data_IF_968987363750
#
_entry.id   IF_968987363750
#
_cell.length_a   1.000
_cell.length_b   1.000
_cell.length_c   1.000
_cell.angle_alpha   90.00
_cell.angle_beta   90.00
_cell.angle_gamma   90.00
#
_symmetry.space_group_name_H-M   'P 1'
#
loop_
_entity.id
_entity.type
_entity.pdbx_description
1 polymer ?
#
# COMPACT_ATOMS: atom_id res chain seq x y z
N UNK A 1 -7.93 -30.33 -3.55
CA UNK A 1 -8.26 -29.28 -4.40
C UNK A 1 -7.87 -27.95 -3.18
N UNK A 2 -8.69 -27.37 -2.63
CA UNK A 2 -8.47 -26.12 -2.01
C UNK A 2 -7.31 -26.34 -1.23
N UNK A 3 -6.64 -27.77 -0.53
CA UNK A 3 -5.41 -27.59 -0.11
C UNK A 3 -4.29 -27.45 -1.14
N UNK A 4 -4.42 -28.38 -2.01
CA UNK A 4 -3.13 -27.91 -3.23
C UNK A 4 -3.01 -26.47 -3.62
N UNK A 5 -4.67 -25.57 -3.56
CA UNK A 5 -4.11 -24.60 -3.88
C UNK A 5 -3.16 -23.86 -3.10
N UNK A 6 -3.26 -23.68 -1.49
CA UNK A 6 -2.81 -22.91 -0.62
C UNK A 6 -1.14 -23.23 -0.27
N UNK A 7 -1.04 -24.70 -0.43
CA UNK A 7 0.61 -25.43 -0.22
C UNK A 7 1.22 -25.54 -1.40
N UNK A 8 1.19 -25.02 -2.35
CA UNK A 8 2.01 -25.34 -3.47
C UNK A 8 1.98 -23.93 -4.28
N UNK A 9 3.25 -23.59 -4.53
CA UNK A 9 3.44 -22.05 -5.06
C UNK A 9 3.18 -22.22 -6.29
N UNK A 10 2.86 -20.60 -6.71
CA UNK A 10 2.45 -20.63 -8.22
C UNK A 10 3.73 -21.13 -9.19
N UNK A 11 4.64 -20.89 -9.29
CA UNK A 11 5.94 -21.56 -9.88
C UNK A 11 5.48 -23.13 -9.92
N UNK A 12 5.57 -24.13 -8.82
CA UNK A 12 5.74 -25.38 -8.98
C UNK A 12 4.12 -26.01 -9.79
N UNK A 13 3.12 -24.88 -9.45
CA UNK A 13 1.89 -25.39 -10.52
C UNK A 13 2.02 -24.66 -11.92
N UNK A 14 3.14 -23.53 -11.93
CA UNK A 14 2.80 -23.74 -13.83
C UNK A 14 3.84 -24.64 -14.20
N UNK A 15 4.29 -25.50 -13.65
CA UNK A 15 6.01 -26.50 -13.77
C UNK A 15 4.69 -28.02 -14.07
N UNK A 16 4.32 -27.99 -13.46
CA UNK A 16 3.18 -29.06 -13.05
C UNK A 16 2.29 -29.28 -14.02
N UNK A 17 1.26 -28.30 -14.02
CA UNK A 17 -0.01 -28.10 -14.88
C UNK A 17 0.43 -27.18 -16.26
N UNK A 18 1.28 -26.52 -17.08
CA UNK A 18 1.71 -25.96 -17.87
C UNK A 18 2.67 -26.58 -18.69
N UNK A 19 3.66 -27.48 -17.70
CA UNK A 19 4.97 -27.73 -18.53
C UNK A 19 6.27 -26.57 -18.72
N UNK A 20 6.34 -25.49 -17.90
CA UNK A 20 6.68 -24.31 -17.48
C UNK A 20 8.23 -24.81 -17.80
N UNK A 21 8.94 -23.89 -18.56
CA UNK A 21 10.48 -24.19 -18.05
C UNK A 21 10.74 -23.00 -17.62
N UNK A 22 12.21 -22.77 -16.59
CA UNK A 22 12.51 -21.50 -16.15
C UNK A 22 12.61 -20.00 -16.63
N UNK A 23 12.57 -20.18 -18.29
CA UNK A 23 12.32 -18.88 -19.09
C UNK A 23 10.53 -18.39 -18.86
N UNK A 24 9.55 -19.37 -19.07
CA UNK A 24 8.71 -19.01 -18.54
C UNK A 24 8.36 -18.33 -17.17
N UNK A 25 9.14 -19.23 -16.14
CA UNK A 25 9.38 -18.95 -14.72
C UNK A 25 9.33 -17.58 -14.28
N UNK A 26 10.39 -17.33 -14.78
CA UNK A 26 11.44 -15.81 -15.11
C UNK A 26 10.38 -14.96 -15.54
N UNK A 27 9.48 -15.15 -16.69
CA UNK A 27 8.60 -13.82 -17.26
C UNK A 27 7.45 -13.95 -16.51
N UNK A 28 7.26 -14.79 -15.48
CA UNK A 28 6.02 -14.51 -14.30
C UNK A 28 6.52 -14.01 -13.28
N UNK A 29 7.62 -14.03 -13.08
CA UNK A 29 8.67 -13.98 -11.33
C UNK A 29 8.49 -12.52 -10.62
N UNK A 30 7.97 -11.95 -11.44
CA UNK A 30 8.02 -10.25 -10.74
C UNK A 30 6.64 -9.82 -11.23
N UNK A 31 5.87 -10.54 -11.93
CA UNK A 31 4.20 -9.70 -12.48
C UNK A 31 3.19 -9.39 -11.06
N UNK A 32 3.47 -10.30 -9.53
CA UNK A 32 3.15 -10.17 -8.98
C UNK A 32 3.27 -9.28 -7.55
N UNK A 33 4.45 -8.62 -8.00
CA UNK A 33 5.26 -7.67 -7.21
C UNK A 33 4.25 -6.54 -6.71
N UNK A 34 3.21 -6.47 -7.32
CA UNK A 34 2.43 -5.04 -7.25
C UNK A 34 1.51 -5.24 -5.93
N UNK A 35 0.81 -6.36 -5.61
CA UNK A 35 0.05 -6.94 -5.07
C UNK A 35 0.86 -7.41 -3.89
N UNK A 36 1.46 -8.33 -3.52
CA UNK A 36 2.24 -9.35 -2.69
C UNK A 36 3.75 -9.16 -2.13
N UNK A 37 4.53 -7.90 -3.27
CA UNK A 37 5.89 -7.38 -2.98
C UNK A 37 6.73 -8.73 -3.17
N UNK A 38 6.44 -9.64 -3.34
CA UNK A 38 7.11 -10.93 -3.33
C UNK A 38 6.80 -11.72 -4.94
N UNK A 39 8.19 -12.53 -5.40
CA UNK A 39 7.96 -13.60 -6.63
C UNK A 39 7.07 -14.26 -6.68
N UNK A 40 6.71 -14.88 -7.76
CA UNK A 40 5.65 -15.82 -8.02
C UNK A 40 6.14 -17.46 -7.36
N UNK A 41 7.36 -17.91 -6.87
CA UNK A 41 8.16 -18.63 -6.41
C UNK A 41 7.66 -18.81 -4.77
N UNK A 42 7.16 -17.79 -4.03
CA UNK A 42 6.96 -17.30 -2.91
C UNK A 42 5.47 -16.92 -2.39
N UNK A 43 4.69 -17.18 -3.79
CA UNK A 43 2.78 -17.01 -3.38
C UNK A 43 2.65 -17.92 -3.44
N UNK A 44 1.10 -18.44 -3.02
CA UNK A 44 0.10 -19.74 -2.99
C UNK A 44 -0.28 -19.70 -4.72
N UNK A 45 -0.82 -20.44 -5.42
CA UNK A 45 -1.83 -20.80 -6.27
C UNK A 45 -2.66 -19.99 -5.94
N UNK A 46 -3.35 -20.22 -4.85
CA UNK A 46 -4.21 -19.04 -4.29
C UNK A 46 -4.60 -17.55 -4.57
N UNK A 47 -3.09 -17.31 -3.58
CA UNK A 47 -2.92 -16.07 -3.79
C UNK A 47 -2.83 -15.31 -5.18
N UNK A 48 -2.09 -16.01 -5.93
CA UNK A 48 -1.67 -15.79 -7.65
C UNK A 48 -3.45 -15.76 -8.08
N UNK A 49 -4.33 -16.52 -8.02
CA UNK A 49 -5.44 -16.28 -8.40
C UNK A 49 -5.95 -15.35 -8.32
N UNK A 50 -6.02 -14.58 -6.79
CA UNK A 50 -6.85 -13.91 -6.54
C UNK A 50 -6.59 -12.08 -7.13
N UNK A 51 -5.46 -12.50 -7.47
CA UNK A 51 -4.55 -10.80 -8.53
C UNK A 51 -4.91 -11.51 -9.81
N UNK A 52 -5.49 -12.05 -10.35
CA UNK A 52 -5.55 -12.28 -11.69
C UNK A 52 -4.43 -13.16 -12.51
N UNK A 53 -3.73 -13.91 -11.77
CA UNK A 53 -2.82 -14.55 -12.59
C UNK A 53 -3.39 -15.82 -13.46
N UNK A 54 -2.80 -16.09 -14.76
CA UNK A 54 -3.63 -17.05 -15.66
C UNK A 54 -3.08 -18.49 -15.00
N UNK A 55 -3.63 -19.63 -15.63
CA UNK A 55 -3.58 -20.61 -15.32
C UNK A 55 -5.00 -21.84 -14.66
N UNK A 56 -5.94 -20.48 -13.99
CA UNK A 56 -7.02 -21.29 -13.56
C UNK A 56 -7.42 -23.06 -13.89
N UNK A 57 -7.69 -22.27 -15.67
CA UNK A 57 -8.97 -22.86 -16.56
C UNK A 57 -7.72 -24.39 -16.73
N UNK A 58 -6.20 -24.41 -16.19
CA UNK A 58 -5.69 -25.56 -16.16
C UNK A 58 -5.79 -26.97 -15.33
N UNK A 59 -6.75 -26.33 -14.29
CA UNK A 59 -7.42 -27.04 -12.83
C UNK A 59 -9.09 -27.63 -13.44
N UNK A 60 -9.52 -27.39 -14.61
CA UNK A 60 -10.87 -27.57 -14.84
C UNK A 60 -12.06 -26.76 -14.22
N UNK A 61 -11.58 -25.24 -13.68
CA UNK A 61 -12.16 -23.83 -13.25
C UNK A 61 -12.18 -22.89 -13.88
N UNK A 62 -13.27 -22.33 -13.63
CA UNK A 62 -13.08 -20.54 -14.46
C UNK A 62 -13.30 -19.82 -12.98
N UNK A 63 -12.64 -18.59 -13.34
CA UNK A 63 -12.72 -17.57 -12.28
C UNK A 63 -14.66 -17.44 -12.53
N UNK A 64 -15.45 -17.06 -11.32
CA UNK A 64 -16.70 -16.39 -11.39
C UNK A 64 -16.59 -15.91 -11.25
N UNK A 65 -16.68 -14.82 -12.75
CA UNK A 65 -17.43 -13.17 -13.17
C UNK A 65 -17.37 -12.35 -11.75
N UNK A 66 -16.82 -11.74 -11.09
CA UNK A 66 -16.36 -10.99 -9.66
C UNK A 66 -17.81 -10.36 -9.95
N UNK A 67 -18.43 -10.65 -8.75
CA UNK A 67 -19.86 -10.10 -8.75
C UNK A 67 -19.37 -8.98 -8.02
N UNK A 68 -18.37 -8.34 -8.21
CA UNK A 68 -17.75 -7.01 -7.75
C UNK A 68 -17.63 -6.14 -9.33
N UNK A 69 -19.14 -5.53 -9.51
CA UNK A 69 -19.00 -4.35 -10.27
C UNK A 69 -17.93 -3.09 -9.42
N UNK A 70 -17.07 -3.28 -9.68
CA UNK A 70 -16.39 -2.16 -9.53
C UNK A 70 -17.43 -0.75 -9.78
N UNK A 71 -17.45 -0.51 -8.54
CA UNK A 71 -18.03 0.71 -8.90
C UNK A 71 -16.88 2.05 -8.87
N UNK A 72 -16.09 2.16 -10.65
CA UNK A 72 -14.90 2.86 -10.77
C UNK A 72 -14.96 4.49 -9.79
N UNK A 73 -15.19 4.58 -9.08
CA UNK A 73 -14.80 5.99 -7.74
C UNK A 73 -13.73 6.01 -7.65
N UNK A 74 -12.72 5.96 -8.03
CA UNK A 74 -11.15 6.76 -8.31
C UNK A 74 -11.49 8.45 -8.05
N UNK A 75 -10.72 8.82 -7.08
CA UNK A 75 -10.20 10.29 -6.79
C UNK A 75 -9.19 9.93 -7.55
N UNK A 76 -8.76 11.62 -8.05
CA UNK A 76 -7.43 11.35 -8.67
C UNK A 76 -6.48 11.62 -7.97
N UNK A 77 -6.82 11.74 -6.78
CA UNK A 77 -5.43 11.53 -6.04
C UNK A 77 -5.76 10.43 -4.53
N UNK A 78 -5.93 9.34 -5.29
CA UNK A 78 -6.57 8.20 -4.38
C UNK A 78 -7.16 7.84 -3.08
N UNK A 79 -7.20 7.46 -2.11
CA UNK A 79 -7.64 7.51 -0.88
C UNK A 79 -7.59 8.53 -0.10
N UNK A 80 -6.12 9.85 -0.39
CA UNK A 80 -6.05 11.01 -0.32
C UNK A 80 -7.57 12.02 0.17
N UNK A 81 -8.51 11.79 -0.80
CA UNK A 81 -9.81 12.46 -1.30
C UNK A 81 -10.30 11.79 0.12
N UNK A 82 -10.77 10.39 0.14
CA UNK A 82 -11.92 10.29 1.85
C UNK A 82 -11.03 10.71 3.19
N UNK A 83 -9.73 10.71 2.98
CA UNK A 83 -9.32 11.39 4.45
C UNK A 83 -9.54 12.76 4.56
N UNK A 84 -9.50 13.82 3.23
CA UNK A 84 -9.95 15.07 3.21
C UNK A 84 -10.94 15.12 3.76
N UNK A 85 -12.59 14.56 3.46
CA UNK A 85 -13.75 14.96 3.39
C UNK A 85 -13.65 14.27 4.62
N UNK A 86 -13.37 13.21 5.84
CA UNK A 86 -13.09 13.05 6.79
C UNK A 86 -12.96 14.52 7.62
N UNK A 87 -11.61 14.89 7.17
CA UNK A 87 -10.74 16.18 7.55
C UNK A 87 -12.07 17.16 7.76
N UNK A 88 -12.55 17.71 6.64
CA UNK A 88 -13.18 18.46 6.32
C UNK A 88 -14.79 18.46 7.40
N UNK A 89 -15.63 17.00 7.53
CA UNK A 89 -16.23 17.08 8.15
C UNK A 89 -16.40 17.21 9.82
N UNK A 90 -14.76 16.28 10.15
CA UNK A 90 -14.48 16.95 11.24
C UNK A 90 -13.87 18.35 12.06
N UNK A 91 -14.00 19.30 10.93
CA UNK A 91 -13.34 20.38 11.29
C UNK A 91 -13.93 21.33 9.87
N UNK A 92 -14.76 21.99 9.64
CA UNK A 92 -15.45 22.15 8.54
C UNK A 92 -14.50 23.75 7.87
N UNK A 93 -14.05 24.25 8.68
CA UNK A 93 -13.50 25.81 8.30
C UNK A 93 -12.04 25.51 7.35
N UNK A 94 -11.76 23.92 7.54
CA UNK A 94 -10.71 23.88 6.68
C UNK A 94 -10.56 24.23 5.10
N UNK A 95 -11.90 23.27 4.94
CA UNK A 95 -13.03 24.05 3.54
C UNK A 95 -13.77 24.14 3.36
N UNK A 96 -14.60 25.40 3.51
CA UNK A 96 -16.10 25.30 3.86
C UNK A 96 -16.11 25.00 2.40
N UNK A 97 -17.91 24.05 2.22
CA UNK A 97 -18.26 24.06 0.95
C UNK A 97 -17.97 23.06 0.00
N UNK A 98 -16.67 22.21 1.09
CA UNK A 98 -16.15 21.31 -0.17
C UNK A 98 -16.70 19.95 0.75
N UNK A 99 -17.19 19.03 -0.51
CA UNK A 99 -17.53 17.61 -0.75
C UNK A 99 -17.27 16.62 -1.33
N UNK A 100 -17.97 15.52 -1.73
CA UNK A 100 -17.16 14.26 -2.79
C UNK A 100 -16.85 14.95 -4.32
N UNK A 101 -17.69 15.94 -4.58
CA UNK A 101 -17.74 16.64 -5.61
C UNK A 101 -16.87 17.22 -6.20
N UNK A 102 -16.31 17.91 -5.45
CA UNK A 102 -15.01 18.82 -5.27
C UNK A 102 -14.01 18.84 -4.37
N UNK A 103 -13.43 17.99 -3.88
CA UNK A 103 -12.64 17.40 -3.14
C UNK A 103 -11.26 17.25 -3.27
N UNK A 104 -10.96 17.02 -4.59
CA UNK A 104 -10.12 16.86 -5.15
C UNK A 104 -9.28 17.80 -5.71
N UNK A 105 -9.99 19.20 -5.82
CA UNK A 105 -9.05 20.24 -6.27
C UNK A 105 -9.74 21.18 -5.05
N UNK A 106 -10.38 21.51 -4.31
CA UNK A 106 -10.13 21.73 -3.26
C UNK A 106 -9.53 22.48 -2.00
N UNK A 107 -8.85 23.57 -1.80
CA UNK A 107 -7.88 24.49 -1.09
C UNK A 107 -8.17 24.31 0.16
N UNK A 108 -7.31 23.40 1.28
CA UNK A 108 -7.58 23.48 3.11
C UNK A 108 -6.48 24.31 3.00
N UNK A 109 -7.31 24.91 4.29
CA UNK A 109 -6.47 25.85 5.20
C UNK A 109 -6.21 25.04 6.39
N UNK A 110 -4.82 24.46 5.98
CA UNK A 110 -3.90 23.65 7.74
C UNK A 110 -3.92 24.36 8.26
N UNK A 111 -4.00 26.23 8.52
CA UNK A 111 -4.16 27.16 9.65
C UNK A 111 -4.94 26.81 10.56
N UNK A 112 -6.38 26.15 9.93
CA UNK A 112 -7.49 25.96 10.66
C UNK A 112 -7.80 24.31 12.08
N UNK A 113 -6.98 23.43 11.34
CA UNK A 113 -6.47 22.17 12.00
C UNK A 113 -6.53 22.42 13.56
N UNK A 114 -5.58 23.16 14.09
CA UNK A 114 -4.99 23.08 15.61
C UNK A 114 -5.61 24.47 16.11
N UNK A 115 -6.46 24.62 16.01
CA UNK A 115 -6.81 25.77 16.49
C UNK A 115 -7.49 25.85 18.46
N UNK A 116 -7.29 26.20 19.36
CA UNK A 116 -7.28 26.06 20.48
C UNK A 116 -9.49 25.94 20.78
N UNK A 117 -9.51 26.51 20.20
CA UNK A 117 -11.40 26.97 19.88
C UNK A 117 -12.29 25.75 19.61
N UNK A 118 -11.44 24.94 18.70
CA UNK A 118 -11.73 23.61 17.87
C UNK A 118 -12.12 22.47 18.75
N UNK A 119 -13.42 22.12 18.81
CA UNK A 119 -13.86 20.62 19.58
C UNK A 119 -12.77 19.67 18.80
N UNK A 120 -12.86 19.51 17.51
CA UNK A 120 -11.66 18.78 17.22
C UNK A 120 -10.36 19.36 16.52
N UNK A 121 -9.20 19.09 17.34
CA UNK A 121 -7.60 19.47 16.62
C UNK A 121 -6.73 18.36 16.40
N UNK A 122 -6.68 18.68 15.04
CA UNK A 122 -5.49 17.53 14.05
C UNK A 122 -3.49 18.64 14.18
N UNK A 123 -3.20 17.41 14.36
CA UNK A 123 -1.63 18.28 15.00
C UNK A 123 -0.48 17.71 14.15
N UNK A 124 -0.42 18.56 12.87
CA UNK A 124 0.26 18.29 11.70
C UNK A 124 1.97 18.29 12.63
N UNK A 125 3.04 17.63 11.97
CA UNK A 125 4.13 17.63 12.36
C UNK A 125 4.36 17.16 13.77
N UNK A 126 3.31 16.50 14.33
CA UNK A 126 4.13 15.87 15.71
C UNK A 126 4.10 14.38 15.86
N UNK A 127 5.45 14.28 16.09
CA UNK A 127 5.74 12.35 16.24
C UNK A 127 5.54 12.33 17.53
N UNK A 128 4.70 11.05 18.06
CA UNK A 128 3.94 10.57 19.16
C UNK A 128 5.17 9.37 19.04
N UNK A 129 6.13 9.80 20.43
CA UNK A 129 7.51 9.15 21.02
C UNK A 129 7.54 7.86 21.94
N UNK A 130 5.64 8.60 22.41
CA UNK A 130 5.87 7.44 23.88
C UNK A 130 3.94 7.83 24.36
N UNK A 131 3.09 6.40 24.41
CA UNK A 131 2.14 6.44 25.10
C UNK A 131 2.25 5.74 26.35
N UNK A 132 1.78 6.14 27.36
CA UNK A 132 1.63 5.53 28.90
C UNK A 132 0.30 4.97 29.68
N UNK A 133 -0.23 4.23 29.67
CA UNK A 133 -1.45 3.97 30.21
C UNK A 133 -1.18 4.17 31.52
N UNK A 134 -2.20 4.87 32.71
CA UNK A 134 -2.31 5.04 33.81
C UNK A 134 -3.60 4.45 34.14
N UNK A 135 -4.10 4.96 35.08
CA UNK A 135 -5.38 4.31 35.93
C UNK A 135 -6.77 4.95 35.11
N UNK A 136 -6.51 6.35 35.15
CA UNK A 136 -7.90 7.23 34.76
C UNK A 136 -7.91 7.97 33.79
N UNK A 137 -6.58 7.49 32.77
CA UNK A 137 -6.14 8.33 31.92
C UNK A 137 -4.70 7.68 31.22
N UNK A 138 -4.71 8.18 29.58
CA UNK A 138 -3.62 7.85 28.88
C UNK A 138 -2.55 9.28 28.87
N UNK A 139 -1.33 9.12 28.51
CA UNK A 139 -0.41 10.14 29.20
C UNK A 139 0.58 9.82 27.58
N UNK A 140 0.12 10.98 26.55
CA UNK A 140 0.90 10.59 25.32
C UNK A 140 1.97 11.71 24.73
N UNK A 141 3.25 11.56 24.96
CA UNK A 141 4.36 11.97 24.34
C UNK A 141 4.62 12.36 22.98
N UNK A 142 4.99 13.29 22.55
CA UNK A 142 5.52 13.88 21.49
C UNK A 142 6.26 15.02 21.21
N UNK A 143 6.77 15.36 20.11
CA UNK A 143 7.97 16.03 19.72
C UNK A 143 7.64 17.06 18.40
N UNK A 144 7.23 18.24 18.36
CA UNK A 144 6.58 18.95 17.66
C UNK A 144 7.15 20.65 17.60
N UNK A 145 7.86 20.69 16.91
CA UNK A 145 9.08 21.72 16.62
C UNK A 145 10.21 21.65 17.30
N UNK A 146 10.45 20.82 17.38
CA UNK A 146 11.68 20.30 17.92
C UNK A 146 11.74 20.29 19.49
N UNK A 147 10.15 20.58 19.84
CA UNK A 147 10.20 20.35 21.24
C UNK A 147 9.28 19.18 21.86
N UNK A 148 9.32 18.76 23.08
CA UNK A 148 8.77 17.45 23.74
C UNK A 148 7.88 18.34 24.23
N UNK A 149 6.14 17.76 23.61
CA UNK A 149 4.90 17.94 24.33
C UNK A 149 4.41 16.82 24.89
N UNK A 150 3.75 17.21 25.91
CA UNK A 150 2.76 16.32 26.39
C UNK A 150 1.21 16.53 26.48
N UNK A 151 0.52 15.25 26.07
CA UNK A 151 -1.21 15.60 26.26
C UNK A 151 -1.58 14.08 27.30
N UNK A 152 -2.63 14.96 28.11
CA UNK A 152 -3.21 13.56 28.78
C UNK A 152 -4.84 13.46 27.96
N UNK A 153 -4.58 12.38 28.21
CA UNK A 153 -6.60 11.85 27.80
C UNK A 153 -6.79 10.92 28.52
N UNK A 154 -8.53 10.75 28.67
CA UNK A 154 -9.28 9.67 29.20
C UNK A 154 -8.74 8.49 28.42
N UNK A 155 -8.57 8.43 27.37
CA UNK A 155 -8.44 7.06 26.46
C UNK A 155 -7.41 7.67 25.36
N UNK A 156 -7.18 6.63 24.64
CA UNK A 156 -6.11 6.48 23.38
C UNK A 156 -6.45 5.76 22.72
N UNK A 157 -6.16 6.11 20.92
CA UNK A 157 -6.69 5.14 19.96
C UNK A 157 -4.97 4.77 19.18
N UNK A 158 -4.39 4.14 19.19
CA UNK A 158 -3.15 4.07 18.49
C UNK A 158 -3.64 3.56 16.80
N UNK A 159 -3.79 4.27 16.19
CA UNK A 159 -4.09 4.15 14.63
C UNK A 159 -2.42 3.91 13.79
N UNK A 160 -1.55 3.40 14.09
CA UNK A 160 -0.01 3.66 13.52
C UNK A 160 0.12 2.06 13.66
N UNK A 161 1.07 1.70 12.51
CA UNK A 161 1.50 0.18 12.41
C UNK A 161 1.54 -0.66 13.62
N UNK A 162 1.30 -1.25 13.38
CA UNK A 162 1.71 -2.59 14.76
C UNK A 162 2.91 -2.59 15.27
N UNK A 163 4.01 -2.66 13.96
CA UNK A 163 5.20 -2.92 14.24
C UNK A 163 6.17 -1.70 15.06
N UNK A 164 5.52 -0.24 15.08
CA UNK A 164 6.20 0.58 15.94
C UNK A 164 5.45 0.81 17.00
N UNK A 165 4.31 0.00 17.81
CA UNK A 165 3.73 0.14 19.22
C UNK A 165 4.71 -0.44 20.15
N UNK A 166 5.73 -0.97 19.74
CA UNK A 166 6.51 -1.87 20.92
C UNK A 166 7.48 -1.11 21.38
N UNK A 167 7.31 0.29 20.33
CA UNK A 167 8.44 1.51 20.98
C UNK A 167 7.86 2.16 21.77
N UNK A 168 6.67 2.53 21.44
CA UNK A 168 5.83 3.61 21.66
C UNK A 168 4.93 3.41 22.95
N UNK A 169 4.37 2.38 23.17
CA UNK A 169 3.89 1.35 24.75
C UNK A 169 4.26 0.57 25.08
N UNK A 170 5.64 0.96 25.57
CA UNK A 170 6.22 -0.12 26.61
C UNK A 170 5.75 -0.88 27.25
N UNK A 171 5.07 -0.77 28.04
CA UNK A 171 4.08 -1.34 29.13
C UNK A 171 3.24 -2.50 28.50
N UNK A 172 2.63 -2.67 27.02
CA UNK A 172 2.47 -3.54 26.64
C UNK A 172 2.83 -5.34 27.08
N UNK A 173 2.47 -5.82 27.05
CA UNK A 173 2.32 -7.33 27.37
C UNK A 173 3.53 -7.90 26.52
N UNK A 174 4.35 -8.64 26.75
CA UNK A 174 5.23 -9.28 26.25
C UNK A 174 4.86 -10.11 24.96
N UNK A 175 3.80 -11.12 25.21
CA UNK A 175 3.16 -11.58 23.87
C UNK A 175 2.29 -10.79 22.89
N UNK A 176 1.69 -10.22 23.10
CA UNK A 176 0.80 -8.83 22.18
C UNK A 176 2.59 -7.65 21.85
N UNK A 177 3.37 -7.52 22.16
CA UNK A 177 4.76 -7.10 21.52
C UNK A 177 4.68 -7.72 20.42
N UNK A 178 5.61 -9.19 20.96
CA UNK A 178 5.52 -10.19 19.49
C UNK A 178 5.07 -10.43 18.52
N UNK A 179 3.89 -10.27 18.77
CA UNK A 179 2.36 -10.10 17.88
C UNK A 179 2.73 -9.15 16.84
N UNK A 180 2.56 -7.86 17.55
CA UNK A 180 3.11 -6.94 16.84
C UNK A 180 4.13 -6.89 15.75
N UNK A 181 5.50 -7.33 16.28
CA UNK A 181 6.32 -7.65 15.52
C UNK A 181 6.44 -8.58 14.52
N UNK A 182 5.77 -9.54 14.59
CA UNK A 182 5.34 -10.99 13.68
C UNK A 182 5.22 -10.06 12.56
N UNK A 183 4.28 -9.38 12.63
CA UNK A 183 3.31 -8.58 11.36
C UNK A 183 4.40 -7.18 10.74
N UNK A 184 5.50 -8.38 9.17
CA UNK A 184 5.83 -7.57 8.60
C UNK A 184 5.70 -6.88 7.43
N UNK A 185 5.36 -5.42 7.40
CA UNK A 185 4.86 -4.88 6.05
C UNK A 185 5.19 -4.83 4.53
N UNK A 186 5.15 -5.37 3.30
CA UNK A 186 5.02 -5.50 1.62
C UNK A 186 6.01 -4.19 1.94
N UNK A 187 7.21 -4.08 1.22
CA UNK A 187 7.66 -2.61 0.69
C UNK A 187 7.13 -1.74 -0.52
N UNK A 188 6.77 -1.14 -1.09
CA UNK A 188 6.36 -1.12 -2.65
C UNK A 188 6.59 0.29 -3.33
N UNK A 189 7.29 0.44 -4.21
CA UNK A 189 7.51 1.63 -5.13
C UNK A 189 6.57 1.66 -6.19
N UNK A 190 5.94 2.98 -6.19
CA UNK A 190 5.62 3.37 -7.18
C UNK A 190 6.31 4.90 -7.92
N UNK A 191 6.71 4.80 -8.85
CA UNK A 191 7.45 6.23 -9.76
C UNK A 191 6.40 6.58 -10.94
N UNK A 192 5.97 7.85 -10.70
CA UNK A 192 4.99 8.57 -11.60
C UNK A 192 5.94 9.21 -12.61
N UNK A 193 5.18 9.14 -13.86
CA UNK A 193 6.46 9.64 -15.12
C UNK A 193 5.53 10.60 -15.63
N UNK A 194 5.42 11.86 -16.04
CA UNK A 194 4.37 12.81 -16.54
C UNK A 194 5.40 13.18 -17.67
N UNK A 195 4.78 12.06 -18.79
CA UNK A 195 4.65 12.23 -20.31
C UNK A 195 4.57 13.65 -20.96
N UNK A 196 5.02 13.81 -21.81
CA UNK A 196 4.77 15.22 -22.83
C UNK A 196 3.36 14.52 -23.63
N UNK A 197 3.25 13.43 -24.11
CA UNK A 197 1.96 13.10 -24.46
C UNK A 197 2.64 11.74 -24.76
N UNK A 198 0.75 10.90 -24.25
CA UNK A 198 0.62 9.33 -24.57
C UNK A 198 1.05 8.44 -26.31
N UNK A 199 0.96 9.65 -27.24
CA UNK A 199 1.01 9.23 -28.59
C UNK A 199 2.46 7.90 -28.71
N UNK A 200 3.16 7.75 -28.17
CA UNK A 200 3.74 7.03 -28.62
C UNK A 200 3.32 5.63 -28.09
N UNK A 201 2.64 5.36 -26.96
CA UNK A 201 1.97 4.51 -26.22
C UNK A 201 1.00 3.49 -27.27
N UNK A 202 -0.01 5.04 -27.99
CA UNK A 202 -0.58 4.86 -29.19
C UNK A 202 -0.44 4.38 -29.93
N UNK A 203 0.79 4.74 -30.69
CA UNK A 203 0.94 3.94 -32.23
C UNK A 203 1.32 2.83 -32.11
N UNK A 204 1.57 2.33 -30.33
CA UNK A 204 2.13 0.67 -30.15
C UNK A 204 0.61 0.09 -29.72
N UNK A 205 -0.67 0.78 -29.61
CA UNK A 205 -1.85 0.15 -29.32
C UNK A 205 -2.13 -0.17 -28.18
N UNK A 206 -0.67 0.58 -27.11
CA UNK A 206 -0.78 -0.19 -25.35
C UNK A 206 -0.96 0.76 -24.68
N UNK A 207 -1.50 0.54 -23.33
CA UNK A 207 -2.35 1.43 -22.32
C UNK A 207 -1.28 0.98 -20.80
N UNK A 208 -0.80 -0.17 -21.29
CA UNK A 208 0.37 -0.79 -19.90
C UNK A 208 1.18 -1.92 -20.60
N UNK A 209 2.04 -2.38 -19.58
CA UNK A 209 2.98 -3.27 -20.10
C UNK A 209 3.31 -3.93 -18.51
N UNK A 210 3.72 -5.11 -19.18
CA UNK A 210 4.42 -5.78 -17.48
C UNK A 210 6.23 -5.96 -18.14
N UNK A 211 7.02 -5.42 -17.09
CA UNK A 211 8.41 -5.11 -16.80
C UNK A 211 8.92 -6.44 -16.64
N UNK A 212 9.13 -7.88 -17.31
CA UNK A 212 10.09 -9.11 -16.69
C UNK A 212 11.29 -8.85 -16.05
N UNK A 213 11.84 -9.04 -15.12
CA UNK A 213 12.94 -9.13 -15.01
C UNK A 213 13.55 -7.65 -14.11
N UNK A 214 12.86 -6.30 -14.30
CA UNK A 214 12.61 -5.13 -14.36
C UNK A 214 12.56 -4.54 -12.84
N UNK A 215 12.80 -3.59 -12.15
CA UNK A 215 12.45 -3.02 -10.94
C UNK A 215 11.39 -2.74 -10.79
N UNK A 216 10.19 -2.41 -11.50
CA UNK A 216 9.10 -2.17 -11.90
C UNK A 216 8.63 -3.38 -12.40
N UNK A 217 7.41 -4.48 -11.88
CA UNK A 217 7.25 -5.34 -12.39
C UNK A 217 6.16 -5.12 -13.92
N UNK A 218 6.04 -4.01 -13.62
CA UNK A 218 4.47 -3.18 -14.77
C UNK A 218 4.34 -1.95 -14.86
N UNK A 219 4.40 -1.10 -15.82
CA UNK A 219 3.87 0.49 -15.97
C UNK A 219 2.47 0.33 -16.79
N UNK A 220 1.90 1.25 -16.23
CA UNK A 220 0.70 1.71 -17.20
C UNK A 220 0.40 2.90 -17.13
N UNK A 221 -0.79 3.41 -18.12
CA UNK A 221 -1.36 4.92 -18.46
C UNK A 221 -2.52 4.87 -17.15
N UNK A 222 -2.49 5.90 -16.66
CA UNK A 222 -3.56 6.35 -15.99
C UNK A 222 -4.40 7.78 -16.67
N UNK A 223 -5.76 7.13 -17.43
CA UNK A 223 -6.17 7.77 -17.98
C UNK A 223 -7.73 8.18 -17.54
N UNK A 224 -8.59 9.13 -17.64
CA UNK A 224 -10.52 8.82 -17.33
C UNK A 224 -10.86 8.56 -16.08
N UNK A 225 -9.85 9.39 -15.26
CA UNK A 225 -10.31 9.85 -13.91
C UNK A 225 -10.94 11.12 -13.95
N UNK A 226 -12.35 11.21 -14.05
CA UNK A 226 -12.82 12.12 -13.68
C UNK A 226 -13.83 12.48 -12.50
N UNK A 227 -13.30 12.58 -11.50
CA UNK A 227 -13.88 12.59 -10.30
C UNK A 227 -13.54 13.43 -9.10
N UNK A 228 -14.36 14.21 -7.99
CA UNK A 228 -14.14 14.79 -6.90
C UNK A 228 -13.65 16.41 -7.52
N UNK A 229 -14.07 16.71 -8.46
CA UNK A 229 -14.09 18.28 -9.10
C UNK A 229 -12.92 18.24 -10.47
N UNK A 230 -12.10 17.31 -10.22
CA UNK A 230 -11.35 17.02 -11.03
C UNK A 230 -11.32 16.29 -12.94
N UNK A 231 -11.16 17.16 -13.64
CA UNK A 231 -11.10 16.60 -14.98
C UNK A 231 -9.61 16.43 -15.82
N UNK A 232 -9.83 15.00 -16.19
CA UNK A 232 -7.99 14.69 -16.39
C UNK A 232 -8.08 15.35 -18.11
N UNK A 233 -6.89 15.55 -18.28
CA UNK A 233 -6.70 16.15 -19.50
C UNK A 233 -7.23 15.60 -20.70
N UNK A 234 -8.25 16.19 -21.81
CA UNK A 234 -8.73 15.19 -22.82
C UNK A 234 -7.98 15.40 -24.40
N UNK A 235 -6.67 16.09 -24.58
CA UNK A 235 -6.06 16.68 -25.30
C UNK A 235 -5.11 15.46 -25.02
N UNK A 236 -5.32 14.55 -26.19
CA UNK A 236 -4.55 13.32 -26.65
C UNK A 236 -2.68 14.05 -26.81
N UNK A 237 -2.27 14.84 -27.37
CA UNK A 237 -1.04 15.54 -27.58
C UNK A 237 -0.82 16.10 -25.76
N UNK A 238 -1.71 16.16 -25.70
CA UNK A 238 -1.18 17.08 -23.87
C UNK A 238 -0.22 15.83 -22.90
N UNK A 239 0.42 16.55 -21.75
CA UNK A 239 0.68 15.29 -20.81
C UNK A 239 -0.04 14.44 -20.23
N UNK A 240 0.39 13.37 -20.12
CA UNK A 240 -0.19 12.07 -19.52
C UNK A 240 0.61 11.72 -18.42
N UNK A 241 0.13 11.08 -17.21
CA UNK A 241 1.02 10.48 -16.48
C UNK A 241 1.14 8.99 -16.67
N UNK A 242 2.27 8.46 -16.25
CA UNK A 242 2.51 6.75 -16.88
C UNK A 242 2.86 6.78 -15.09
N UNK A 243 2.86 5.92 -14.54
CA UNK A 243 2.56 4.77 -13.16
C UNK A 243 3.58 3.67 -13.29
N UNK A 244 4.60 3.22 -12.80
CA UNK A 244 5.84 2.45 -12.87
C UNK A 244 5.38 1.53 -11.37
N UNK A 245 4.94 0.49 -11.07
CA UNK A 245 4.55 -0.23 -10.15
C UNK A 245 5.69 -1.57 -9.78
N UNK A 246 6.17 -1.50 -8.64
CA UNK A 246 6.59 -2.95 -8.32
C UNK A 246 7.21 -2.71 -6.99
N UNK A 247 8.07 -3.55 -6.51
CA UNK A 247 8.58 -4.51 -5.56
C UNK A 247 10.48 -4.80 -6.05
N UNK A 248 10.92 -4.63 -5.09
CA UNK A 248 12.77 -5.14 -5.09
C UNK A 248 12.54 -7.01 -4.78
N UNK A 249 12.91 -7.31 -5.75
CA UNK A 249 13.54 -8.94 -6.00
C UNK A 249 14.35 -8.68 -4.51
N UNK A 250 13.62 -9.84 -3.47
CA UNK A 250 15.03 -9.98 -2.19
C UNK A 250 16.10 -10.77 -2.58
N UNK A 251 17.36 -10.45 -2.01
CA UNK A 251 19.06 -11.42 -2.22
C UNK A 251 18.38 -12.86 -2.04
N UNK A 252 18.64 -14.01 -2.77
CA UNK A 252 18.74 -14.71 -3.00
C UNK A 252 19.05 -15.93 -1.87
N UNK A 253 19.83 -15.13 -0.96
CA UNK A 253 19.82 -15.42 0.47
C UNK A 253 18.92 -15.43 1.22
N UNK A 254 18.12 -14.94 1.01
CA UNK A 254 16.66 -14.71 1.95
C UNK A 254 15.78 -16.01 2.15
N UNK A 255 15.69 -16.53 3.30
CA UNK A 255 15.49 -17.71 3.98
C UNK A 255 14.02 -17.99 3.99
N UNK A 256 13.77 -16.90 4.96
CA UNK A 256 11.80 -16.75 5.13
C UNK A 256 11.47 -15.72 4.57
N UNK A 257 9.84 -15.74 4.25
CA UNK A 257 9.01 -14.70 3.81
C UNK A 257 9.62 -13.05 4.30
N UNK A 258 9.64 -13.05 5.83
CA UNK A 258 9.83 -12.07 6.74
C UNK A 258 11.24 -11.59 6.44
N UNK A 259 12.09 -12.04 6.13
CA UNK A 259 13.38 -12.05 6.00
C UNK A 259 13.55 -11.18 4.18
N UNK A 260 12.85 -12.12 2.83
CA UNK A 260 12.62 -11.52 1.99
C UNK A 260 12.86 -9.97 2.34
N UNK A 261 11.01 -9.93 2.78
CA UNK A 261 10.27 -8.66 2.80
C UNK A 261 11.54 -7.44 3.39
N UNK A 262 12.11 -7.74 4.23
CA UNK A 262 12.84 -6.70 5.22
C UNK A 262 14.41 -6.43 4.29
N UNK A 263 14.65 -7.54 3.17
CA UNK A 263 15.84 -7.35 2.15
C UNK A 263 15.29 -6.57 1.02
N UNK A 264 14.21 -7.01 0.63
CA UNK A 264 13.60 -5.58 -0.28
C UNK A 264 13.73 -4.39 0.38
N UNK A 265 12.76 -4.21 1.57
CA UNK A 265 13.36 -2.94 1.90
C UNK A 265 14.52 -2.64 2.04
N UNK A 266 15.11 -2.88 2.58
CA UNK A 266 16.90 -2.29 2.91
C UNK A 266 17.04 -1.72 1.47
N UNK A 267 17.07 -2.82 0.55
CA UNK A 267 17.66 -2.39 -1.11
C UNK A 267 16.76 -1.04 -1.39
N UNK A 268 15.52 -1.27 -1.56
CA UNK A 268 14.52 0.00 -1.81
C UNK A 268 15.06 1.44 -1.11
N UNK A 269 15.83 0.93 0.29
CA UNK A 269 15.99 2.47 1.14
C UNK A 269 17.28 2.86 0.41
N UNK A 270 18.48 1.81 -0.03
CA UNK A 270 19.18 1.79 -0.01
C UNK A 270 20.00 2.68 -1.23
N UNK A 271 18.69 2.82 -2.38
CA UNK A 271 19.24 3.17 -3.57
C UNK A 271 18.76 4.78 -3.82
N UNK A 272 19.34 5.54 -4.86
CA UNK A 272 19.23 7.28 -4.76
C UNK A 272 17.93 6.83 -5.71
N UNK A 273 18.02 8.44 -5.75
CA UNK A 273 16.96 9.01 -7.01
C UNK A 273 17.35 8.95 -8.64
N UNK A 274 18.56 8.53 -8.53
CA UNK A 274 19.23 8.30 -9.99
C UNK A 274 19.07 7.29 -10.67
N UNK A 275 19.20 6.17 -10.21
CA UNK A 275 19.02 4.97 -9.94
C UNK A 275 17.78 4.46 -10.60
N UNK A 276 16.71 4.87 -9.64
CA UNK A 276 15.15 4.49 -10.21
C UNK A 276 15.07 5.86 -11.83
N UNK A 277 15.72 6.77 -11.48
CA UNK A 277 15.40 7.49 -12.76
C UNK A 277 15.91 6.62 -14.30
N UNK A 278 17.32 6.30 -13.97
CA UNK A 278 18.12 5.11 -14.85
C UNK A 278 17.14 4.40 -15.28
N UNK A 279 16.18 3.40 -14.31
CA UNK A 279 15.66 2.17 -14.73
C UNK A 279 14.52 2.64 -15.77
N UNK A 280 13.59 3.91 -15.26
CA UNK A 280 12.72 4.22 -16.17
C UNK A 280 12.90 4.41 -17.64
N UNK A 281 14.16 5.90 -17.64
CA UNK A 281 14.43 6.12 -18.87
C UNK A 281 14.83 4.80 -19.49
N UNK A 282 15.59 3.49 -19.17
CA UNK A 282 15.92 2.50 -19.96
C UNK A 282 14.84 1.68 -20.34
N UNK A 283 13.63 1.32 -19.25
CA UNK A 283 12.51 0.78 -20.02
C UNK A 283 12.33 1.91 -20.98
N UNK A 284 11.68 2.76 -20.73
CA UNK A 284 10.95 4.10 -21.32
C UNK A 284 11.94 4.26 -23.17
N UNK A 285 12.79 3.90 -23.04
CA UNK A 285 14.09 3.89 -24.28
C UNK A 285 13.97 2.76 -25.17
N UNK A 286 13.94 1.61 -24.52
CA UNK A 286 13.28 0.27 -24.97
C UNK A 286 12.31 -0.05 -25.86
N UNK A 287 11.00 0.27 -24.84
CA UNK A 287 9.81 0.22 -25.35
C UNK A 287 9.36 1.31 -26.33
N UNK A 288 9.40 2.53 -26.46
CA UNK A 288 9.14 3.36 -26.92
C UNK A 288 10.20 4.32 -27.84
N UNK A 289 11.54 4.17 -27.79
CA UNK A 289 12.76 4.33 -28.94
C UNK A 289 12.10 4.40 -30.14
N UNK A 290 11.79 3.08 -30.38
CA UNK A 290 11.42 2.44 -31.66
C UNK A 290 10.48 3.28 -32.55
N UNK A 291 9.76 4.09 -31.65
CA UNK A 291 8.16 4.74 -32.32
C UNK A 291 8.54 6.24 -32.10
N UNK A 292 9.79 6.75 -31.99
CA UNK A 292 10.55 7.74 -31.65
C UNK A 292 10.61 8.70 -30.61
N UNK A 293 10.13 8.20 -29.40
CA UNK A 293 10.35 8.37 -28.22
C UNK A 293 11.44 9.27 -27.86
N UNK A 294 11.94 10.05 -27.55
CA UNK A 294 12.99 10.66 -26.60
C UNK A 294 13.04 10.68 -25.63
N UNK A 295 13.83 10.23 -24.41
CA UNK A 295 13.48 10.28 -23.34
C UNK A 295 13.86 11.53 -22.17
N UNK A 296 14.80 12.44 -23.39
CA UNK A 296 15.32 13.96 -22.97
C UNK A 296 13.79 14.96 -23.04
N UNK A 297 13.23 14.74 -24.53
CA UNK A 297 12.01 15.66 -24.74
C UNK A 297 10.48 14.85 -24.00
N UNK A 298 10.53 14.01 -24.04
CA UNK A 298 9.17 13.55 -23.68
C UNK A 298 8.83 12.99 -22.60
N UNK A 299 9.73 13.05 -21.35
CA UNK A 299 9.52 12.90 -19.97
C UNK A 299 10.00 14.40 -19.50
N UNK A 300 8.61 14.73 -18.82
CA UNK A 300 8.49 16.15 -18.32
C UNK A 300 8.94 16.23 -16.86
N UNK A 301 8.92 15.29 -16.05
CA UNK A 301 8.82 14.98 -14.62
C UNK A 301 8.97 13.27 -14.51
N UNK A 302 9.77 13.10 -13.19
CA UNK A 302 9.49 11.74 -12.66
C UNK A 302 9.55 12.00 -10.82
N UNK A 303 8.71 11.57 -10.19
CA UNK A 303 8.78 11.05 -8.60
C UNK A 303 8.76 9.71 -8.66
N UNK A 304 9.05 9.30 -7.44
CA UNK A 304 9.67 7.90 -6.73
C UNK A 304 8.91 8.20 -5.44
N UNK A 305 7.74 7.21 -4.80
CA UNK A 305 7.00 7.21 -4.01
C UNK A 305 7.60 5.75 -3.47
N UNK A 306 9.16 5.99 -2.48
CA UNK A 306 9.28 4.16 -1.75
C UNK A 306 8.26 4.04 -0.08
N UNK A 307 7.64 3.45 -0.35
CA UNK A 307 6.77 2.59 0.91
C UNK A 307 7.62 1.35 1.71
N UNK A 308 8.56 1.78 2.25
CA UNK A 308 8.88 0.62 3.09
C UNK A 308 7.96 -0.32 3.84
N UNK A 309 6.95 0.42 3.85
CA UNK A 309 5.51 -0.20 4.97
C UNK A 309 4.45 0.12 3.88
N UNK A 310 4.50 -0.02 2.69
CA UNK A 310 3.15 -0.31 1.85
C UNK A 310 1.99 -0.63 2.14
N UNK A 311 1.55 -2.27 2.19
CA UNK A 311 0.43 -2.79 2.54
C UNK A 311 0.77 -3.25 4.06
N UNK A 312 -0.54 -3.22 4.82
CA UNK A 312 -0.68 -3.92 5.65
C UNK A 312 0.01 -5.59 5.80
N UNK A 313 0.26 -6.05 6.91
CA UNK A 313 0.43 -7.40 6.91
C UNK A 313 -0.57 -8.06 6.25
N UNK A 314 -1.09 -9.28 5.12
CA UNK A 314 -1.67 -10.25 5.27
C UNK A 314 -1.80 -11.32 5.30
N UNK A 315 -2.56 -12.49 5.98
CA UNK A 315 -2.04 -13.85 5.42
C UNK A 315 -1.32 -14.70 4.47
N UNK A 316 -0.48 -14.93 4.76
CA UNK A 316 0.53 -15.56 3.34
C UNK A 316 0.20 -17.58 3.20
N UNK A 317 -0.53 -18.07 2.69
CA UNK A 317 -0.78 -19.57 3.27
C UNK A 317 0.51 -20.49 2.73
N UNK A 318 1.91 -19.97 2.26
CA UNK A 318 2.76 -20.96 2.08
C UNK A 318 3.70 -20.41 3.44
N UNK A 319 3.71 -19.52 3.89
CA UNK A 319 4.62 -19.18 5.19
C UNK A 319 3.56 -18.64 6.48
N UNK A 320 2.55 -18.82 6.92
CA UNK A 320 1.99 -18.30 7.86
C UNK A 320 1.13 -19.64 8.45
N UNK A 321 1.01 -20.45 9.51
CA UNK A 321 0.48 -21.45 10.15
C UNK A 321 -1.11 -20.98 10.34
N UNK A 322 -1.85 -22.23 10.06
CA UNK A 322 -3.04 -22.13 10.55
C UNK A 322 -3.52 -21.51 12.07
N UNK A 323 -3.78 -20.64 12.47
CA UNK A 323 -4.01 -20.28 13.97
C UNK A 323 -5.38 -20.41 14.24
N UNK A 324 -5.96 -21.50 15.45
CA UNK A 324 -6.81 -20.84 16.56
C UNK A 324 -7.67 -19.53 15.89
N UNK A 325 -8.71 -18.92 15.80
CA UNK A 325 -9.36 -17.84 16.24
C UNK A 325 -9.02 -17.30 17.91
N UNK A 326 -8.83 -16.25 17.99
CA UNK A 326 -8.54 -15.35 18.90
C UNK A 326 -7.24 -15.60 18.72
N UNK A 327 -6.25 -16.67 17.95
CA UNK A 327 -4.54 -16.31 18.25
C UNK A 327 -3.54 -16.06 17.21
N UNK A 328 -4.36 -15.55 16.22
CA UNK A 328 -3.54 -15.02 15.04
C UNK A 328 -2.93 -13.75 15.26
N UNK A 329 -1.72 -13.34 15.09
CA UNK A 329 -0.78 -12.69 15.40
C UNK A 329 -1.48 -11.29 15.16
N UNK A 330 -2.79 -10.60 14.09
CA UNK A 330 -3.13 -9.59 14.47
C UNK A 330 -4.19 -9.49 15.41
N UNK A 331 -5.08 -10.58 15.53
CA UNK A 331 -6.03 -10.24 16.83
C UNK A 331 -5.09 -10.29 18.21
N UNK A 332 -4.08 -11.04 18.20
CA UNK A 332 -3.10 -10.75 19.58
C UNK A 332 -3.01 -8.78 19.77
N UNK A 333 -2.29 -8.81 18.58
CA UNK A 333 -1.43 -7.35 18.71
C UNK A 333 -2.17 -6.04 18.49
N UNK A 334 -3.91 -6.42 18.20
CA UNK A 334 -4.79 -5.67 18.34
C UNK A 334 -5.81 -5.39 19.64
N UNK A 335 -5.34 -6.27 20.57
CA UNK A 335 -5.92 -6.37 21.89
C UNK A 335 -5.90 -4.98 22.52
N UNK A 336 -6.85 -4.70 23.54
CA UNK A 336 -7.03 -3.32 24.07
C UNK A 336 -6.33 -3.53 25.66
N UNK A 337 -5.46 -2.25 25.88
CA UNK A 337 -4.92 -2.45 27.12
C UNK A 337 -4.64 -1.28 27.95
N UNK A 338 -5.81 -1.51 28.63
CA UNK A 338 -6.05 -0.22 29.40
C UNK A 338 -6.96 0.84 29.12
N UNK A 339 -6.47 2.03 28.51
CA UNK A 339 -6.97 2.97 28.03
C UNK A 339 -7.06 2.95 26.92
N UNK A 340 -6.39 1.99 26.34
CA UNK A 340 -5.73 2.45 25.01
C UNK A 340 -6.25 1.11 24.33
N UNK A 341 -6.75 1.43 23.32
CA UNK A 341 -7.27 0.58 21.89
C UNK A 341 -6.35 0.87 20.60
N UNK A 342 -6.36 -0.22 19.84
CA UNK A 342 -5.60 -0.05 18.62
C UNK A 342 -6.53 -0.28 17.12
N UNK A 343 -5.84 0.58 16.41
CA UNK A 343 -6.70 0.45 14.74
C UNK A 343 -5.86 0.73 14.02
N UNK A 344 -6.56 0.32 12.46
CA UNK A 344 -5.18 0.17 11.20
C UNK A 344 -5.52 -1.04 10.23
N UNK A 345 -5.05 -0.97 9.70
CA UNK A 345 -5.38 -2.72 8.67
C UNK A 345 -4.78 -3.39 9.04
N UNK A 346 -3.52 -3.24 9.78
CA UNK A 346 -3.03 -4.26 10.39
C UNK A 346 -3.36 -5.25 11.64
N UNK A 347 -4.71 -4.28 12.19
CA UNK A 347 -5.25 -5.17 13.23
C UNK A 347 -6.61 -6.08 12.47
N UNK A 348 -7.03 -5.61 11.10
CA UNK A 348 -7.56 -6.77 10.30
C UNK A 348 -7.11 -7.68 9.28
N UNK A 349 -5.50 -7.81 9.46
CA UNK A 349 -4.88 -8.33 8.42
C UNK A 349 -4.69 -8.52 6.93
N UNK A 350 -5.24 -7.05 6.44
CA UNK A 350 -5.33 -6.89 4.98
C UNK A 350 -5.80 -5.37 4.81
N UNK A 351 -4.79 -5.66 3.27
CA UNK A 351 -4.35 -4.05 2.82
C UNK A 351 -5.37 -2.82 2.62
N UNK A 352 -6.79 -3.15 3.05
CA UNK A 352 -8.00 -2.12 2.75
C UNK A 352 -8.07 -1.19 3.31
N UNK A 353 -9.00 0.07 2.25
CA UNK A 353 -9.07 1.15 3.03
C UNK A 353 -10.80 0.78 3.99
N UNK A 354 -11.23 0.11 3.38
CA UNK A 354 -12.66 -0.25 4.13
C UNK A 354 -12.34 -1.33 5.59
N UNK A 355 -11.44 -2.31 5.69
CA UNK A 355 -10.87 -2.78 6.54
C UNK A 355 -10.45 -1.92 7.75
N UNK A 356 -9.21 -0.72 7.35
CA UNK A 356 -9.02 0.28 8.57
C UNK A 356 -9.88 0.84 9.35
N UNK A 357 -11.54 1.35 8.60
CA UNK A 357 -12.71 1.78 8.97
C UNK A 357 -13.27 0.80 9.70
N UNK A 358 -13.01 -0.26 9.96
CA UNK A 358 -14.25 -1.42 10.39
C UNK A 358 -12.91 -1.33 12.01
N UNK A 359 -11.77 -1.80 11.13
CA UNK A 359 -10.97 -1.54 12.43
C UNK A 359 -10.73 -0.31 13.67
N UNK A 360 -10.99 0.86 12.92
CA UNK A 360 -11.18 1.82 13.53
C UNK A 360 -12.53 1.77 14.45
N UNK A 361 -13.72 1.83 13.87
CA UNK A 361 -15.24 1.73 14.55
C UNK A 361 -15.13 0.20 15.57
N UNK A 362 -14.57 -0.43 15.61
CA UNK A 362 -14.13 -1.65 16.76
C UNK A 362 -13.09 -0.94 17.66
N UNK A 363 -11.68 -0.39 17.62
CA UNK A 363 -11.45 0.22 18.54
C UNK A 363 -12.12 1.25 19.49
N UNK A 364 -12.66 1.91 18.67
CA UNK A 364 -13.59 3.32 19.35
C UNK A 364 -14.40 2.08 20.42
N UNK A 365 -15.51 1.19 19.80
CA UNK A 365 -16.42 0.22 20.14
C UNK A 365 -15.13 -0.70 21.77
N UNK A 366 -14.63 -0.49 21.71
CA UNK A 366 -13.51 -0.96 23.03
C UNK A 366 -12.87 -0.21 23.82
N UNK A 367 -13.28 1.49 23.81
CA UNK A 367 -12.92 2.29 24.86
C UNK A 367 -13.58 1.89 25.90
N UNK A 368 -12.94 2.05 27.31
CA UNK A 368 -13.91 1.59 28.36
C UNK A 368 -14.98 2.59 28.67
#
# INVERSE_FOLDING_TARGET
VEEYLWSTSYNDFLREYAGAGDEVLQLFGNSIHGAWGLEAKAVSVSEAFDVGMPGLNLLGATLKESEWEYPAAFYPDGNASIARLLVQRLIPRTAPGTDSSNVAVARFDYGQLDKPDSPVRLRLRATVVNAVNGDDEVAVSYIKDGKNQRVRSRHCVMACYHSILPHLCPDFPAEQKAAQKYQVKVPLILTNVLLRSSKHMDKLGISGVDCPGRMHGSMFLFRGINNGGYTHNQDDDGPVPLTFWGSLTPPEDAVTLKDQLRASRLRMLSLDFEDYEREVRTVLDGLLGPVGFDVNKDILAITVNRWPHGYAYEYMDLWDPDWPEGEAPHEIASKPFGNITIANADAGASAYTHVAVDEAHRAVKQLP
#
